data_IF_446814121958
#
_entry.id   IF_446814121958
#
_cell.length_a   1.000
_cell.length_b   1.000
_cell.length_c   1.000
_cell.angle_alpha   90.00
_cell.angle_beta   90.00
_cell.angle_gamma   90.00
#
_symmetry.space_group_name_H-M   'P 1'
#
loop_
_entity.id
_entity.type
_entity.pdbx_description
1 polymer ?
#
# COMPACT_ATOMS: atom_id res chain seq x y z
N UNK A 1 5.22 -1.64 -12.36
CA UNK A 1 4.38 -1.15 -12.93
C UNK A 1 2.64 -1.26 -12.31
N UNK A 2 1.95 -0.40 -11.22
CA UNK A 2 0.76 -0.90 -10.69
C UNK A 2 -0.33 -1.06 -11.17
N UNK A 3 -0.33 -0.62 -12.55
CA UNK A 3 -1.54 -0.89 -13.76
C UNK A 3 -1.33 -2.09 -13.58
N UNK A 4 -0.49 -2.72 -13.92
CA UNK A 4 -0.22 -4.24 -14.20
C UNK A 4 -0.79 -4.89 -13.04
N UNK A 5 0.15 -4.70 -12.22
CA UNK A 5 -0.21 -5.11 -10.59
C UNK A 5 -1.84 -5.19 -10.07
N UNK A 6 -2.00 -4.31 -10.51
CA UNK A 6 -4.02 -4.27 -10.57
C UNK A 6 -4.65 -4.78 -11.02
N UNK A 7 -4.51 -5.28 -12.55
CA UNK A 7 -5.21 -6.42 -13.84
C UNK A 7 -4.99 -7.83 -13.04
N UNK A 8 -4.49 -7.80 -12.44
CA UNK A 8 -3.76 -9.40 -11.92
C UNK A 8 -4.78 -9.68 -11.16
N UNK A 9 -5.99 -8.90 -10.20
CA UNK A 9 -6.68 -8.83 -9.21
C UNK A 9 -8.45 -8.20 -10.25
N UNK A 10 -8.52 -8.53 -11.27
CA UNK A 10 -9.85 -8.44 -11.61
C UNK A 10 -10.63 -9.23 -11.55
N UNK A 11 -10.01 -10.65 -12.01
CA UNK A 11 -11.05 -11.81 -11.25
C UNK A 11 -11.58 -11.91 -10.03
N UNK A 12 -10.53 -11.73 -8.88
CA UNK A 12 -10.73 -11.32 -8.18
C UNK A 12 -12.03 -10.05 -7.61
N UNK A 13 -11.81 -8.97 -7.70
CA UNK A 13 -12.87 -7.91 -7.93
C UNK A 13 -14.47 -7.91 -8.52
N UNK A 14 -13.95 -8.86 -9.71
CA UNK A 14 -15.49 -9.59 -10.47
C UNK A 14 -16.31 -10.23 -9.28
N UNK A 15 -15.76 -11.21 -8.55
CA UNK A 15 -16.49 -12.43 -8.10
C UNK A 15 -16.80 -11.74 -6.74
N UNK A 16 -15.61 -10.77 -6.04
CA UNK A 16 -16.15 -9.48 -4.92
C UNK A 16 -17.68 -9.04 -5.22
N UNK A 17 -18.28 -8.88 -6.55
CA UNK A 17 -19.21 -8.06 -7.00
C UNK A 17 -20.31 -8.57 -6.96
N UNK A 18 -19.73 -9.90 -7.59
CA UNK A 18 -21.06 -10.97 -7.52
C UNK A 18 -21.50 -11.90 -7.02
N UNK A 19 -20.95 -11.90 -5.80
CA UNK A 19 -20.87 -12.66 -4.67
C UNK A 19 -22.24 -12.17 -4.24
N UNK A 20 -23.04 -13.05 -3.36
CA UNK A 20 -24.18 -12.36 -2.52
C UNK A 20 -23.61 -12.18 -0.81
N UNK A 21 -22.66 -13.18 -0.43
CA UNK A 21 -22.05 -13.11 0.82
C UNK A 21 -20.26 -13.59 0.33
N UNK A 22 -19.80 -12.31 1.08
CA UNK A 22 -18.41 -11.78 0.63
C UNK A 22 -17.87 -13.07 1.76
N UNK A 23 -16.74 -14.30 1.13
CA UNK A 23 -16.41 -15.59 1.92
C UNK A 23 -15.25 -15.30 2.05
N UNK A 24 -14.30 -15.28 3.13
CA UNK A 24 -12.69 -15.06 3.19
C UNK A 24 -11.89 -15.77 2.57
N UNK A 25 -12.72 -17.32 2.36
CA UNK A 25 -12.40 -18.24 1.42
C UNK A 25 -11.91 -17.52 0.13
N UNK A 26 -12.98 -16.90 -0.53
CA UNK A 26 -12.34 -16.26 -1.36
C UNK A 26 -11.24 -15.25 -1.99
N UNK A 27 -10.61 -14.47 -0.69
CA UNK A 27 -9.47 -13.87 -0.34
C UNK A 27 -8.29 -14.72 -0.92
N UNK A 28 -8.24 -15.86 0.22
CA UNK A 28 -7.72 -17.32 0.24
C UNK A 28 -7.15 -18.03 -0.87
N UNK A 29 -8.48 -18.14 -1.66
CA UNK A 29 -8.30 -18.68 -2.88
C UNK A 29 -7.89 -18.14 -3.71
N UNK A 30 -7.36 -17.02 -3.97
CA UNK A 30 -6.77 -15.90 -4.55
C UNK A 30 -5.33 -15.67 -4.14
N UNK A 31 -4.78 -16.10 -3.36
CA UNK A 31 -3.76 -15.92 -2.48
C UNK A 31 -3.41 -14.67 -1.91
N UNK A 32 -4.68 -14.31 -1.53
CA UNK A 32 -4.64 -13.18 -0.34
C UNK A 32 -4.73 -13.90 1.01
N UNK A 33 -3.36 -12.85 2.35
CA UNK A 33 -3.44 -13.09 3.02
C UNK A 33 -4.26 -11.54 3.55
N UNK A 34 -5.28 -12.49 4.78
CA UNK A 34 -6.34 -10.97 5.43
C UNK A 34 -5.30 -10.35 6.86
N UNK A 35 -5.29 -9.09 6.66
CA UNK A 35 -3.97 -7.79 6.97
C UNK A 35 -5.47 -7.18 8.08
N UNK A 36 -6.68 -7.22 7.69
CA UNK A 36 -7.77 -6.50 8.25
C UNK A 36 -9.55 -7.45 7.42
N UNK A 37 -9.93 -7.48 8.57
CA UNK A 37 -10.96 -7.66 8.31
C UNK A 37 -11.69 -6.92 7.95
N UNK A 38 -13.27 -7.14 7.01
CA UNK A 38 -14.15 -5.76 6.62
C UNK A 38 -15.35 -6.90 5.98
N UNK A 39 -15.97 -6.26 5.32
CA UNK A 39 -17.15 -6.03 4.46
C UNK A 39 -16.99 -5.36 3.18
N UNK A 40 -16.68 -6.02 1.93
CA UNK A 40 -17.05 -5.02 0.90
C UNK A 40 -17.91 -4.25 0.46
N UNK A 41 -17.63 -3.19 -0.08
CA UNK A 41 -19.15 -2.87 -0.53
C UNK A 41 -19.01 -3.00 -2.00
N UNK A 42 -19.67 -3.48 -2.61
CA UNK A 42 -19.98 -4.62 -4.17
C UNK A 42 -20.16 -2.92 -4.82
N UNK A 43 -19.32 -3.40 -6.00
CA UNK A 43 -19.21 -2.37 -7.01
C UNK A 43 -18.53 -0.68 -6.66
N UNK A 44 -18.66 -0.96 -5.50
CA UNK A 44 -17.62 0.31 -4.97
C UNK A 44 -15.74 -0.08 -5.89
N UNK A 45 -14.84 1.05 -5.67
CA UNK A 45 -13.45 0.71 -6.16
C UNK A 45 -12.92 -0.07 -5.40
N UNK A 46 -11.94 -0.93 -6.02
CA UNK A 46 -10.63 -1.81 -5.10
C UNK A 46 -9.38 -1.41 -5.44
N UNK A 47 -8.79 -1.03 -4.19
CA UNK A 47 -7.25 0.07 -4.11
C UNK A 47 -6.30 -0.95 -4.21
N UNK A 48 -4.95 -0.76 -5.05
CA UNK A 48 -4.17 -1.76 -5.01
C UNK A 48 -3.30 -0.84 -5.16
N UNK A 49 -2.20 -0.76 -3.61
CA UNK A 49 -1.16 -0.31 -3.28
C UNK A 49 -0.47 -1.01 -2.69
N UNK A 50 0.98 0.12 -2.63
CA UNK A 50 1.95 -0.52 -1.30
C UNK A 50 3.57 -0.04 -2.18
N UNK A 51 4.45 -0.25 -0.63
CA UNK A 51 5.54 0.11 -1.20
C UNK A 51 6.39 -1.06 -1.53
N UNK A 52 7.68 -0.49 -2.63
CA UNK A 52 8.60 -1.34 -3.21
C UNK A 52 9.44 -0.18 -3.17
N UNK A 53 10.14 -0.13 -4.45
CA UNK A 53 11.13 1.16 -4.68
C UNK A 53 10.76 2.41 -4.44
N UNK A 54 9.20 2.34 -4.91
CA UNK A 54 8.41 3.41 -4.65
C UNK A 54 7.13 3.22 -4.17
N UNK A 55 6.24 4.26 -4.01
CA UNK A 55 5.07 3.98 -3.68
C UNK A 55 3.79 3.69 -4.38
N UNK A 56 3.03 2.70 -4.81
CA UNK A 56 2.66 2.72 -5.75
C UNK A 56 1.09 2.81 -5.45
N UNK A 57 0.15 3.27 -6.36
CA UNK A 57 -1.27 3.53 -5.95
C UNK A 57 -2.07 3.27 -7.74
N UNK A 58 -3.09 2.36 -7.67
CA UNK A 58 -3.93 2.23 -8.22
C UNK A 58 -5.12 1.50 -7.89
N UNK A 59 -5.95 1.85 -8.49
CA UNK A 59 -7.10 1.39 -8.21
C UNK A 59 -8.36 1.03 -9.46
N UNK A 60 -8.59 -0.09 -9.09
CA UNK A 60 -9.71 -0.31 -10.19
C UNK A 60 -10.94 -0.43 -9.85
N UNK A 61 -11.79 -0.57 -11.07
CA UNK A 61 -13.58 0.27 -10.47
C UNK A 61 -13.99 -0.76 -12.36
N UNK A 62 -14.97 -1.26 -11.78
CA UNK A 62 -16.19 -1.71 -13.04
C UNK A 62 -16.72 -0.56 -14.20
N UNK A 63 -16.27 -1.39 -15.16
CA UNK A 63 -16.83 -0.90 -16.27
C UNK A 63 -17.58 -1.91 -16.91
N UNK A 64 -18.48 -0.89 -17.93
CA UNK A 64 -19.95 -2.30 -19.40
C UNK A 64 -18.43 -3.25 -19.69
N UNK A 65 -17.03 -3.16 -20.01
CA UNK A 65 -16.04 -4.19 -20.76
C UNK A 65 -15.37 -4.44 -19.53
N UNK A 66 -16.03 -4.66 -18.12
CA UNK A 66 -14.98 -4.87 -17.20
C UNK A 66 -13.70 -4.50 -16.51
N UNK A 67 -13.16 -4.80 -15.56
CA UNK A 67 -11.94 -3.90 -14.46
C UNK A 67 -11.30 -3.48 -15.60
N UNK A 68 -11.70 -1.81 -14.75
CA UNK A 68 -10.35 -0.83 -15.87
C UNK A 68 -9.55 -0.33 -14.77
N UNK A 69 -8.44 -0.02 -14.74
CA UNK A 69 -7.26 0.55 -13.70
C UNK A 69 -7.26 2.22 -13.59
N UNK A 70 -8.12 2.60 -12.84
CA UNK A 70 -7.47 4.26 -12.80
C UNK A 70 -5.89 4.54 -12.62
N UNK A 71 -5.66 4.86 -13.41
CA UNK A 71 -4.08 5.17 -12.96
C UNK A 71 -3.71 6.48 -12.01
N UNK A 72 -2.40 6.65 -11.75
CA UNK A 72 -2.48 7.92 -11.05
C UNK A 72 -0.64 8.10 -10.36
N UNK A 73 -0.36 9.02 -10.14
CA UNK A 73 1.22 9.22 -9.12
C UNK A 73 0.43 9.53 -7.79
N UNK A 74 -0.26 8.52 -7.49
CA UNK A 74 -0.57 8.66 -6.10
C UNK A 74 0.32 8.62 -4.36
N UNK A 75 1.52 8.16 -4.99
CA UNK A 75 2.18 8.24 -4.28
C UNK A 75 3.76 9.01 -3.68
N UNK A 76 3.42 10.32 -5.04
CA UNK A 76 3.84 11.72 -5.16
C UNK A 76 2.93 12.45 -4.43
N UNK A 77 1.69 12.42 -3.56
CA UNK A 77 1.14 13.31 -2.81
C UNK A 77 1.89 13.68 -1.68
N UNK A 78 1.84 15.11 -1.49
CA UNK A 78 2.58 15.39 -0.41
C UNK A 78 2.23 14.84 1.08
N UNK A 79 3.57 14.38 1.87
CA UNK A 79 3.31 13.44 2.86
C UNK A 79 2.40 14.73 4.26
N UNK A 80 1.41 14.00 4.88
CA UNK A 80 0.41 14.55 5.71
C UNK A 80 0.75 14.10 6.81
N UNK A 81 1.82 14.54 7.60
CA UNK A 81 2.12 14.12 9.23
C UNK A 81 0.64 13.85 10.22
N UNK A 82 0.60 13.09 11.04
CA UNK A 82 -0.89 12.53 11.85
C UNK A 82 -0.29 12.87 13.21
N UNK A 83 1.05 12.93 13.83
CA UNK A 83 1.65 12.99 15.04
C UNK A 83 2.60 13.32 15.39
N UNK A 84 3.36 14.50 16.23
CA UNK A 84 3.99 15.06 16.76
C UNK A 84 5.20 14.30 16.15
N UNK A 85 5.56 12.79 16.40
CA UNK A 85 6.93 12.47 15.91
C UNK A 85 6.61 12.56 13.98
N UNK A 86 5.62 12.47 13.62
CA UNK A 86 5.38 12.26 12.38
C UNK A 86 6.00 14.11 11.49
N UNK A 87 5.67 15.11 12.59
CA UNK A 87 6.17 16.53 12.21
C UNK A 87 7.10 16.31 12.24
N UNK A 88 8.26 15.94 13.08
CA UNK A 88 9.42 16.42 13.72
C UNK A 88 10.17 15.59 12.43
N UNK A 89 9.80 14.14 11.91
CA UNK A 89 10.60 13.59 10.73
C UNK A 89 9.81 14.49 9.29
N UNK A 90 8.60 14.97 9.26
CA UNK A 90 8.85 15.85 8.18
C UNK A 90 9.66 17.20 8.34
N UNK A 91 9.97 17.69 9.68
CA UNK A 91 11.21 18.78 9.49
C UNK A 91 12.05 18.55 9.14
N UNK A 92 12.75 17.03 9.41
CA UNK A 92 13.55 16.46 9.22
C UNK A 92 14.33 16.48 7.54
N UNK A 93 13.24 15.55 6.93
CA UNK A 93 13.19 15.36 5.65
C UNK A 93 12.98 16.87 4.71
N UNK A 94 12.74 17.49 5.53
CA UNK A 94 12.73 19.24 4.58
C UNK A 94 13.78 19.73 4.37
N UNK A 95 14.65 19.82 5.54
CA UNK A 95 16.18 20.09 5.27
C UNK A 95 16.93 19.35 3.86
N UNK A 96 16.00 18.43 3.61
CA UNK A 96 16.61 17.96 2.20
C UNK A 96 15.71 17.71 1.15
N UNK A 97 14.86 17.34 1.12
CA UNK A 97 13.80 17.82 -0.30
C UNK A 97 12.57 19.19 0.34
N UNK A 98 12.64 19.95 -0.91
CA UNK A 98 11.85 20.85 -0.90
C UNK A 98 10.51 20.34 -1.12
N UNK A 99 9.77 19.67 -1.70
CA UNK A 99 8.84 18.38 -1.84
C UNK A 99 8.99 17.26 -1.09
N UNK A 100 8.14 16.93 0.24
CA UNK A 100 8.34 15.71 0.98
C UNK A 100 7.51 14.70 0.32
N UNK A 101 6.85 14.07 -0.70
CA UNK A 101 6.21 12.85 -1.00
C UNK A 101 5.56 11.72 -0.09
N UNK A 102 4.74 11.51 -0.07
CA UNK A 102 4.26 10.18 0.26
C UNK A 102 5.46 8.98 0.59
N UNK A 103 5.47 8.52 -0.60
CA UNK A 103 6.71 7.81 -1.33
C UNK A 103 7.81 8.04 -0.69
N UNK A 104 8.07 9.53 -0.42
CA UNK A 104 9.60 9.86 0.37
C UNK A 104 9.92 8.98 1.43
N UNK A 105 8.51 8.68 2.48
CA UNK A 105 8.69 7.84 3.67
C UNK A 105 7.98 6.80 3.53
N UNK A 106 7.27 6.01 2.25
CA UNK A 106 6.66 5.23 2.60
C UNK A 106 6.90 4.37 0.85
N UNK A 107 8.69 3.75 1.25
CA UNK A 107 9.42 3.42 0.15
C UNK A 107 10.84 2.41 0.85
N UNK A 108 11.19 2.02 0.21
CA UNK A 108 12.51 1.58 0.62
C UNK A 108 14.02 2.55 0.60
N UNK A 109 13.55 3.57 0.34
CA UNK A 109 14.45 4.72 0.23
C UNK A 109 13.54 5.30 1.53
N UNK A 110 12.71 5.22 1.56
CA UNK A 110 11.72 6.01 2.78
C UNK A 110 12.24 5.45 4.21
N UNK A 111 12.29 3.96 4.16
CA UNK A 111 12.95 3.23 5.53
C UNK A 111 14.45 3.78 5.64
N UNK A 112 15.26 4.08 4.60
CA UNK A 112 16.33 4.55 4.95
C UNK A 112 16.48 6.18 5.46
N UNK A 113 15.78 6.84 5.20
CA UNK A 113 15.56 8.36 5.85
C UNK A 113 14.97 8.25 7.09
N UNK A 114 14.29 7.43 7.65
CA UNK A 114 13.35 7.60 8.32
C UNK A 114 14.46 6.77 9.69
N UNK A 115 15.30 6.02 9.28
CA UNK A 115 16.17 4.81 9.75
C UNK A 115 17.10 6.19 10.27
N UNK A 116 17.70 6.62 9.53
CA UNK A 116 18.40 7.94 9.84
C UNK A 116 18.32 8.99 10.76
N UNK A 117 16.69 9.24 10.83
CA UNK A 117 16.08 10.31 11.58
C UNK A 117 15.86 9.75 12.86
N UNK A 118 15.58 7.84 13.04
CA UNK A 118 15.27 7.82 14.36
C UNK A 118 16.70 7.44 15.19
N UNK A 119 17.53 7.10 14.07
CA UNK A 119 19.14 7.30 15.06
C UNK A 119 19.21 9.08 15.20
N UNK A 120 19.64 9.78 14.59
CA UNK A 120 19.46 11.11 15.12
C UNK A 120 18.48 11.47 16.00
N UNK A 121 17.28 11.42 16.39
CA UNK A 121 16.63 11.16 17.25
C UNK A 121 17.14 10.68 18.87
N UNK A 122 17.64 9.54 18.44
CA UNK A 122 18.68 9.23 19.13
C UNK A 122 20.34 9.36 20.06
N UNK A 123 20.59 10.32 19.13
CA UNK A 123 21.78 10.42 18.93
C UNK A 123 23.26 9.71 18.89
N UNK A 124 22.49 9.06 18.48
CA UNK A 124 23.04 7.27 17.91
C UNK A 124 24.34 7.74 16.62
N UNK A 125 25.58 7.17 16.62
CA UNK A 125 26.35 7.27 15.28
C UNK A 125 26.57 6.12 14.81
N UNK A 126 25.58 4.91 14.78
CA UNK A 126 25.22 3.92 14.05
C UNK A 126 25.60 4.20 12.48
N UNK A 127 26.17 2.96 12.00
CA UNK A 127 26.35 3.32 10.45
C UNK A 127 25.17 3.45 9.94
N UNK A 128 25.07 4.07 8.87
CA UNK A 128 23.58 4.61 7.52
C UNK A 128 23.93 2.90 7.24
N UNK A 129 22.12 2.35 7.18
CA UNK A 129 22.30 1.22 6.06
C UNK A 129 21.21 1.30 5.11
N UNK A 130 21.20 0.33 4.08
CA UNK A 130 20.44 0.48 3.56
C UNK A 130 18.73 -0.37 3.50
N UNK A 131 17.88 -0.17 2.99
CA UNK A 131 16.89 -0.66 3.28
C UNK A 131 16.36 -2.27 3.47
N UNK A 132 17.06 -3.20 2.54
CA UNK A 132 17.21 -4.46 2.96
C UNK A 132 17.79 -4.96 3.95
N UNK A 133 18.83 -4.71 4.26
CA UNK A 133 19.66 -4.71 5.79
C UNK A 133 18.96 -3.91 7.31
N UNK A 134 18.10 -2.58 6.76
CA UNK A 134 17.31 -2.76 8.03
C UNK A 134 16.25 -3.66 8.08
N UNK A 135 15.69 -3.92 7.14
CA UNK A 135 14.44 -5.32 7.22
C UNK A 135 15.16 -6.34 7.68
N UNK A 136 16.59 -6.85 7.15
CA UNK A 136 17.08 -7.96 8.02
C UNK A 136 16.94 -7.22 9.70
N UNK A 137 17.58 -6.43 10.27
CA UNK A 137 17.98 -5.68 11.54
C UNK A 137 16.59 -6.11 12.07
N UNK A 138 15.69 -5.76 11.56
CA UNK A 138 14.82 -5.67 12.51
C UNK A 138 13.50 -6.87 12.52
N UNK A 139 13.87 -8.08 11.41
CA UNK A 139 13.56 -8.94 12.13
C UNK A 139 14.50 -9.87 13.18
N UNK A 140 15.26 -9.08 13.17
CA UNK A 140 16.47 -9.84 13.91
C UNK A 140 16.06 -9.40 15.64
N UNK A 141 15.48 -8.23 15.42
CA UNK A 141 15.13 -7.76 16.68
C UNK A 141 15.82 -6.24 16.78
N UNK A 142 16.30 -5.39 16.34
CA UNK A 142 17.38 -4.43 16.15
C UNK A 142 16.30 -3.08 16.52
N UNK A 143 16.19 -2.79 17.86
CA UNK A 143 15.16 -1.78 17.49
C UNK A 143 15.07 -0.60 17.20
N UNK A 144 15.99 -0.17 16.60
CA UNK A 144 16.20 1.26 15.80
C UNK A 144 15.38 0.80 14.33
N UNK A 145 15.71 0.00 14.05
CA UNK A 145 15.62 -0.67 12.57
C UNK A 145 13.96 -0.83 13.22
N UNK A 146 13.29 -1.43 13.68
CA UNK A 146 12.03 -2.13 13.98
C UNK A 146 11.31 -0.83 14.43
N UNK A 147 12.03 0.06 15.04
CA UNK A 147 11.31 1.75 15.36
C UNK A 147 11.03 2.54 13.73
N UNK A 148 12.37 2.19 13.04
CA UNK A 148 11.95 2.90 11.83
C UNK A 148 10.70 2.44 10.66
N UNK A 149 10.37 0.62 10.59
CA UNK A 149 10.03 0.40 9.59
C UNK A 149 8.54 0.40 10.36
N UNK A 150 8.27 0.44 11.55
CA UNK A 150 6.80 0.66 12.41
C UNK A 150 6.73 1.78 12.20
N UNK A 151 7.43 3.00 11.80
CA UNK A 151 6.81 4.17 11.74
C UNK A 151 6.58 4.37 10.21
N UNK A 152 7.02 3.72 9.17
CA UNK A 152 6.93 3.70 7.76
C UNK A 152 5.57 3.08 7.16
N UNK A 153 4.71 1.73 8.36
CA UNK A 153 3.81 0.88 8.31
C UNK A 153 3.00 2.17 9.01
N UNK A 154 2.85 3.13 9.88
CA UNK A 154 2.18 3.79 10.29
C UNK A 154 1.46 5.27 9.37
N UNK A 155 2.36 5.56 9.00
CA UNK A 155 2.19 6.41 7.62
C UNK A 155 1.31 5.91 6.55
N UNK A 156 1.69 4.30 6.20
CA UNK A 156 1.09 3.96 5.21
C UNK A 156 -0.24 3.36 5.73
N UNK A 157 -0.80 3.39 6.65
CA UNK A 157 -1.91 3.62 7.19
C UNK A 157 -3.05 4.54 6.83
N UNK A 158 -1.85 5.92 7.39
CA UNK A 158 -2.68 7.28 7.04
C UNK A 158 -2.83 7.67 5.89
N UNK A 159 -2.02 7.23 4.51
CA UNK A 159 -1.97 7.11 3.18
C UNK A 159 -3.43 6.28 2.38
N UNK A 160 -3.02 5.24 2.88
CA UNK A 160 -4.35 3.80 2.35
C UNK A 160 -5.79 4.88 2.62
N UNK A 161 -5.92 5.11 4.06
CA UNK A 161 -6.96 6.01 4.29
C UNK A 161 -7.19 6.93 3.56
N UNK A 162 -6.08 8.09 3.16
CA UNK A 162 -6.73 8.92 2.69
C UNK A 162 -7.16 8.76 1.06
N UNK A 163 -6.78 7.96 0.22
CA UNK A 163 -6.86 6.94 -0.97
C UNK A 163 -8.20 6.68 -1.00
N UNK A 164 -8.84 6.09 0.14
CA UNK A 164 -9.55 5.67 0.30
C UNK A 164 -10.89 6.54 0.64
N UNK A 165 -10.43 7.59 1.14
CA UNK A 165 -11.79 9.18 1.22
C UNK A 165 -11.50 9.83 -0.23
N UNK A 166 -10.78 9.43 -0.60
CA UNK A 166 -10.21 10.20 -2.36
C UNK A 166 -11.02 9.63 -3.31
N UNK A 167 -11.18 8.36 -3.74
CA UNK A 167 -11.37 7.39 -4.67
C UNK A 167 -12.83 7.01 -4.00
N UNK A 168 -13.14 6.55 -2.79
CA UNK A 168 -14.31 5.58 -2.34
C UNK A 168 -13.75 4.27 -2.64
N UNK A 169 -12.37 3.70 -2.38
CA UNK A 169 -12.12 2.43 -2.72
C UNK A 169 -12.76 1.30 -1.28
N UNK A 170 -13.82 1.26 -1.06
CA UNK A 170 -14.83 0.32 -0.13
C UNK A 170 -14.98 -0.68 -0.34
N UNK A 171 -14.63 -0.95 -1.94
CA UNK A 171 -14.37 -2.54 -2.03
C UNK A 171 -13.41 -2.77 -1.13
N UNK A 172 -12.51 -2.58 -1.01
CA UNK A 172 -11.29 -3.05 -0.61
C UNK A 172 -10.02 -2.43 -0.57
N UNK A 173 -8.94 -3.15 -0.34
CA UNK A 173 -7.47 -2.37 -0.42
C UNK A 173 -7.18 -4.16 -0.53
N UNK A 174 -6.13 -3.96 -1.92
CA UNK A 174 -4.73 -5.18 -1.79
C UNK A 174 -3.69 -4.45 -1.57
N UNK A 175 -2.84 -4.84 -0.35
CA UNK A 175 -1.47 -4.06 0.06
C UNK A 175 -0.86 -5.12 -1.28
N UNK A 176 0.41 -4.43 -1.69
CA UNK A 176 1.19 -5.33 -2.73
C UNK A 176 2.48 -4.67 -2.84
N UNK A 177 3.70 -5.37 -3.55
CA UNK A 177 4.84 -4.66 -3.79
C UNK A 177 6.09 -5.12 -2.81
N UNK A 178 7.12 -5.08 -2.78
CA UNK A 178 8.16 -6.41 -2.34
C UNK A 178 8.87 -5.97 -0.93
N UNK A 179 8.20 -4.55 -0.38
CA UNK A 179 8.42 -4.61 0.97
C UNK A 179 7.56 -5.29 1.89
N UNK A 180 5.92 -4.84 1.87
CA UNK A 180 4.96 -5.09 2.84
C UNK A 180 5.36 -7.39 3.52
N UNK A 181 5.04 -7.98 2.18
CA UNK A 181 5.00 -9.30 2.57
C UNK A 181 6.43 -9.71 3.49
N UNK A 182 7.25 -8.97 3.16
CA UNK A 182 8.94 -9.47 3.52
C UNK A 182 9.11 -8.97 5.19
N UNK A 183 7.81 -7.97 5.39
CA UNK A 183 7.98 -7.31 6.93
C UNK A 183 6.77 -7.42 7.51
N UNK A 184 5.85 -8.55 7.58
CA UNK A 184 4.35 -8.47 7.61
C UNK A 184 4.29 -8.33 9.16
N UNK A 185 5.65 -9.00 10.14
CA UNK A 185 5.61 -9.38 11.74
C UNK A 185 5.84 -7.93 12.40
N UNK A 186 6.21 -6.85 11.37
CA UNK A 186 6.61 -5.68 11.93
C UNK A 186 4.88 -4.37 11.57
N UNK A 187 4.69 -4.65 10.25
CA UNK A 187 3.33 -3.98 10.05
C UNK A 187 2.50 -4.77 11.16
N UNK A 188 2.49 -5.61 11.69
CA UNK A 188 1.19 -6.26 12.66
C UNK A 188 1.24 -5.85 14.04
N UNK A 189 2.23 -5.27 14.23
CA UNK A 189 2.86 -4.82 15.78
C UNK A 189 3.01 -3.07 15.22
N UNK A 190 2.63 -2.54 14.62
CA UNK A 190 2.81 -1.43 14.01
C UNK A 190 1.67 -0.56 14.11
N UNK A 191 1.70 0.53 14.04
CA UNK A 191 0.09 1.39 14.01
C UNK A 191 -0.19 1.75 13.10
N UNK A 192 -0.18 0.54 11.60
CA UNK A 192 -0.92 0.85 10.53
C UNK A 192 -2.54 0.97 10.66
N UNK A 193 -2.99 0.09 11.82
CA UNK A 193 -4.12 -0.32 11.60
C UNK A 193 -5.01 0.75 12.46
N UNK A 194 -4.18 1.51 13.58
CA UNK A 194 -5.06 2.77 14.44
C UNK A 194 -4.92 4.08 13.40
N UNK A 195 -4.07 4.13 12.45
CA UNK A 195 -3.89 5.54 11.48
C UNK A 195 -4.73 4.94 10.32
N UNK A 196 -4.96 4.23 9.75
CA UNK A 196 -5.86 3.77 9.09
C UNK A 196 -7.14 4.37 9.68
N UNK A 197 -7.82 3.84 10.80
CA UNK A 197 -9.18 3.95 11.21
C UNK A 197 -9.15 5.50 11.74
N UNK A 198 -7.79 6.34 12.09
CA UNK A 198 -8.14 8.01 12.10
C UNK A 198 -7.84 8.80 11.18
N UNK A 199 -10.00 8.53 11.26
CA UNK A 199 -10.19 9.44 10.60
C UNK A 199 -11.80 10.40 10.55
N UNK A 200 -11.73 10.50 12.05
CA UNK A 200 -12.46 11.43 12.81
C UNK A 200 -14.22 10.99 12.54
N UNK A 201 -14.42 11.67 11.94
CA UNK A 201 -15.85 11.86 11.65
C UNK A 201 -15.90 10.75 10.37
N UNK A 202 -15.04 10.27 9.89
CA UNK A 202 -15.29 9.58 8.58
C UNK A 202 -14.46 8.13 9.06
N UNK A 203 -14.74 7.48 10.28
CA UNK A 203 -14.36 6.47 10.63
C UNK A 203 -15.08 5.07 10.33
N UNK A 204 -16.66 5.48 10.74
CA UNK A 204 -17.87 4.39 10.05
C UNK A 204 -17.45 4.40 8.39
N UNK A 205 -16.88 5.57 7.75
CA UNK A 205 -16.73 4.94 6.56
C UNK A 205 -15.44 3.64 5.82
N UNK A 206 -14.51 4.09 7.06
CA UNK A 206 -13.26 2.98 6.72
C UNK A 206 -13.15 2.16 7.41
N UNK A 207 -13.68 2.12 8.30
CA UNK A 207 -14.16 0.62 9.62
C UNK A 207 -14.32 -0.81 9.15
N UNK A 208 -15.07 -0.93 7.86
CA UNK A 208 -15.41 -1.98 7.45
C UNK A 208 -14.56 -2.41 6.19
N UNK A 209 -14.14 -1.21 5.74
CA UNK A 209 -13.23 -1.82 4.59
C UNK A 209 -11.64 -2.68 5.07
N UNK A 210 -12.18 -4.08 4.28
CA UNK A 210 -10.78 -4.78 4.23
C UNK A 210 -9.68 -4.54 4.14
N UNK A 211 -8.61 -5.03 4.00
CA UNK A 211 -7.22 -5.20 3.66
C UNK A 211 -7.23 -6.39 3.96
N UNK A 212 -6.14 -6.78 2.17
CA UNK A 212 -5.66 -7.71 2.33
C UNK A 212 -4.31 -7.72 1.82
N UNK A 213 -3.36 -8.58 1.46
CA UNK A 213 -2.02 -8.75 1.41
C UNK A 213 -1.83 -9.82 0.23
N UNK A 214 -0.70 -9.16 -0.91
CA UNK A 214 -0.56 -10.19 -1.94
C UNK A 214 0.88 -10.66 -1.35
N UNK A 215 1.12 -11.92 -1.78
CA UNK A 215 2.68 -12.52 -1.17
C UNK A 215 3.39 -12.49 -3.35
N UNK A 216 2.73 -12.62 -3.68
CA UNK A 216 3.21 -12.84 -4.74
C UNK A 216 3.84 -12.18 -5.59
N UNK A 217 5.12 -11.71 -6.66
CA UNK A 217 5.49 -11.23 -6.60
C UNK A 217 5.44 -11.16 -8.10
N UNK A 218 4.83 -12.05 -8.62
CA UNK A 218 4.87 -12.25 -10.32
C UNK A 218 3.35 -11.50 -10.51
N UNK A 219 2.27 -10.44 -9.74
CA UNK A 219 1.36 -9.75 -9.85
C UNK A 219 1.28 -8.81 -11.00
N UNK A 220 2.64 -8.14 -11.36
CA UNK A 220 2.63 -7.59 -12.45
C UNK A 220 2.61 -8.52 -14.24
N UNK A 221 3.64 -9.76 -13.77
CA UNK A 221 3.50 -10.23 -14.91
C UNK A 221 1.50 -10.88 -15.45
N UNK A 222 1.64 -11.36 -14.13
CA UNK A 222 0.17 -12.20 -14.90
C UNK A 222 -1.10 -10.98 -14.70
N UNK A 223 -0.75 -9.81 -14.61
CA UNK A 223 -1.95 -8.80 -14.62
C UNK A 223 -1.86 -8.09 -15.88
N UNK A 224 -0.35 -8.23 -16.30
CA UNK A 224 0.09 -7.57 -18.18
C UNK A 224 -0.75 -8.80 -19.10
N UNK A 225 -0.07 -10.16 -18.71
CA UNK A 225 -1.02 -11.18 -19.34
C UNK A 225 -2.77 -10.75 -19.01
N UNK A 226 -3.33 -10.43 -18.40
CA UNK A 226 -4.89 -10.26 -18.09
C UNK A 226 -5.00 -8.97 -19.03
N UNK A 227 -4.23 -8.11 -18.92
CA UNK A 227 -4.33 -6.85 -19.84
C UNK A 227 -5.27 -7.32 -21.63
N UNK A 228 -4.23 -8.58 -22.15
CA UNK A 228 -4.61 -8.90 -23.57
C UNK A 228 -5.99 -9.56 -23.39
N UNK A 229 -6.68 -10.01 -22.42
CA UNK A 229 -7.90 -10.13 -22.73
C UNK A 229 -8.78 -9.33 -22.15
N UNK A 230 -8.98 -8.58 -21.34
CA UNK A 230 -9.51 -7.27 -21.21
C UNK A 230 -10.07 -6.12 -22.44
N UNK A 231 -10.93 -6.34 -22.59
CA UNK A 231 -11.65 -5.55 -23.48
C UNK A 231 -11.28 -3.53 -23.54
N UNK A 232 -10.86 -3.25 -22.68
CA UNK A 232 -10.61 -2.04 -21.91
C UNK A 232 -9.44 -1.88 -22.39
N UNK A 233 -8.60 -2.27 -22.59
CA UNK A 233 -6.80 -2.70 -22.84
C UNK A 233 -6.34 -3.33 -24.55
N UNK A 234 -7.38 -4.10 -24.90
CA UNK A 234 -6.82 -5.32 -25.83
C UNK A 234 -6.86 -4.21 -27.24
N UNK A 235 -7.57 -3.14 -27.32
CA UNK A 235 -6.97 -1.81 -28.39
C UNK A 235 -5.85 -1.16 -28.30
N UNK A 236 -5.33 -0.90 -27.11
CA UNK A 236 -4.02 -0.01 -26.81
C UNK A 236 -3.16 -0.89 -26.86
N UNK A 237 -2.72 -2.06 -27.12
CA UNK A 237 -1.82 -3.35 -27.06
C UNK A 237 -1.31 -3.11 -28.54
N UNK A 238 -0.14 -1.98 -28.24
CA UNK A 238 0.38 -2.30 -29.59
C UNK A 238 1.42 -3.11 -30.04
N UNK A 239 1.20 -3.87 -31.07
CA UNK A 239 2.13 -5.00 -31.26
C UNK A 239 3.13 -4.56 -32.39
N UNK A 240 4.62 -4.73 -31.87
CA UNK A 240 5.42 -4.08 -32.88
C UNK A 240 5.80 -5.48 -33.73
N UNK A 241 5.93 -5.02 -34.99
CA UNK A 241 5.95 -6.10 -35.88
C UNK A 241 7.32 -6.23 -36.42
#
# INVERSE_FOLDING_TARGET
DFVAQSLCFSSFYEKLTENEDFNKKLAVNHGLKIIKNGIPIKKAPLLISGPGTGLGVCTLILSENGPFAIEGEGGHVTFAPNSDLEIKLLQFLRQKYEHVSAERVVSGSGIEEIYKFVLDQEGSKTQLLKAPEIGEKALLGEENAIKAIKIMFSILGTVISNVILINGSQCGVILSGGITPKLQSILEISNFKKNLLNKGRRYEYIKNVPIWLTEDNTNGLKGALNAFDNKNYKEKIIYRN
#
